data_IF_451049593611
#
_entry.id   IF_451049593611
#
_cell.length_a   1.000
_cell.length_b   1.000
_cell.length_c   1.000
_cell.angle_alpha   90.00
_cell.angle_beta   90.00
_cell.angle_gamma   90.00
#
_symmetry.space_group_name_H-M   'P 1'
#
loop_
_entity.id
_entity.type
_entity.pdbx_description
1 polymer ?
#
# COMPACT_ATOMS: atom_id res chain seq x y z
N UNK A 1 -36.27 3.61 -28.81
CA UNK A 1 -34.51 3.09 -28.08
C UNK A 1 -34.00 2.86 -28.81
N UNK A 2 -32.87 3.14 -29.17
CA UNK A 2 -31.80 2.05 -30.31
C UNK A 2 -31.10 1.87 -28.60
N UNK A 3 -31.20 -0.11 -28.56
CA UNK A 3 -30.55 -0.18 -27.68
C UNK A 3 -28.41 -0.63 -27.72
N UNK A 4 -27.92 -0.19 -27.17
CA UNK A 4 -26.54 0.34 -27.20
C UNK A 4 -26.24 -1.29 -27.01
N UNK A 5 -25.52 -1.75 -28.39
CA UNK A 5 -25.06 -3.31 -28.15
C UNK A 5 -23.79 -3.20 -27.19
N UNK A 6 -23.98 -4.26 -26.22
CA UNK A 6 -22.65 -4.64 -25.27
C UNK A 6 -22.20 -6.41 -25.21
N UNK A 7 -20.74 -6.03 -25.33
CA UNK A 7 -20.19 -7.43 -25.33
C UNK A 7 -20.19 -8.43 -24.05
N UNK A 8 -20.85 -9.62 -24.07
CA UNK A 8 -20.56 -10.60 -22.88
C UNK A 8 -19.36 -11.26 -23.09
N UNK A 9 -18.36 -11.33 -22.46
CA UNK A 9 -17.45 -12.33 -21.87
C UNK A 9 -17.37 -12.84 -20.88
N UNK A 10 -17.24 -14.58 -21.81
CA UNK A 10 -17.18 -15.72 -20.29
C UNK A 10 -16.00 -15.99 -20.46
N UNK A 11 -15.18 -16.57 -19.11
CA UNK A 11 -14.16 -16.51 -19.17
C UNK A 11 -14.33 -18.28 -17.92
N UNK A 12 -13.60 -19.36 -18.18
CA UNK A 12 -13.72 -20.64 -17.16
C UNK A 12 -12.30 -20.36 -16.58
N UNK A 13 -12.39 -19.69 -15.23
CA UNK A 13 -10.79 -20.32 -14.03
C UNK A 13 -10.80 -21.98 -14.37
N UNK A 14 -9.86 -22.05 -14.57
CA UNK A 14 -9.63 -23.76 -14.53
C UNK A 14 -9.05 -23.87 -12.80
N UNK A 15 -8.50 -22.95 -11.98
CA UNK A 15 -8.44 -23.00 -10.63
C UNK A 15 -9.88 -23.42 -9.52
N UNK A 16 -10.20 -22.63 -9.63
CA UNK A 16 -11.91 -22.50 -9.08
C UNK A 16 -12.79 -23.53 -9.53
N UNK A 17 -12.59 -23.69 -10.88
CA UNK A 17 -13.84 -24.19 -11.85
C UNK A 17 -14.78 -23.32 -11.77
N UNK A 18 -15.01 -21.92 -11.72
CA UNK A 18 -16.22 -21.10 -11.59
C UNK A 18 -15.71 -20.32 -13.06
N UNK A 19 -17.22 -20.28 -13.60
CA UNK A 19 -17.59 -19.16 -14.71
C UNK A 19 -17.62 -17.77 -14.42
N UNK A 20 -16.49 -17.11 -14.96
CA UNK A 20 -16.71 -15.44 -14.35
C UNK A 20 -17.67 -14.89 -16.07
N UNK A 21 -18.54 -14.09 -15.75
CA UNK A 21 -19.11 -13.45 -17.25
C UNK A 21 -19.19 -11.91 -16.39
N UNK A 22 -18.30 -11.06 -17.75
CA UNK A 22 -18.15 -9.91 -18.03
C UNK A 22 -19.10 -8.93 -19.07
N UNK A 23 -19.60 -7.98 -18.67
CA UNK A 23 -20.42 -7.08 -19.65
C UNK A 23 -18.97 -5.99 -20.09
N UNK A 24 -18.87 -5.52 -21.42
CA UNK A 24 -17.73 -4.50 -21.98
C UNK A 24 -18.17 -4.05 -23.17
N UNK A 25 -18.34 -3.08 -23.15
CA UNK A 25 -18.37 -1.61 -23.93
C UNK A 25 -17.08 -2.02 -25.10
N UNK A 26 -16.07 -2.43 -24.75
CA UNK A 26 -14.93 -3.08 -25.83
C UNK A 26 -14.86 -4.11 -26.61
N UNK A 27 -15.19 -3.69 -27.45
CA UNK A 27 -14.87 -4.78 -28.68
C UNK A 27 -13.78 -5.37 -29.75
N UNK A 28 -12.97 -4.76 -29.41
CA UNK A 28 -11.70 -5.07 -29.89
C UNK A 28 -10.65 -5.97 -28.94
N UNK A 29 -10.58 -5.62 -27.63
CA UNK A 29 -9.84 -6.54 -26.76
C UNK A 29 -10.18 -7.95 -27.04
N UNK A 30 -9.20 -8.64 -26.58
CA UNK A 30 -9.60 -10.34 -26.47
C UNK A 30 -10.29 -10.76 -25.10
N UNK A 31 -11.02 -11.39 -25.10
CA UNK A 31 -11.46 -12.30 -23.72
C UNK A 31 -10.76 -12.29 -22.22
N UNK A 32 -9.63 -12.67 -23.10
CA UNK A 32 -8.20 -12.89 -21.82
C UNK A 32 -8.03 -11.38 -21.23
N UNK A 33 -7.91 -10.68 -22.03
CA UNK A 33 -7.48 -9.57 -21.59
C UNK A 33 -8.85 -8.73 -21.06
N UNK A 34 -9.57 -8.97 -21.28
CA UNK A 34 -10.68 -8.53 -20.67
C UNK A 34 -11.16 -9.21 -19.46
N UNK A 35 -11.01 -10.17 -19.37
CA UNK A 35 -10.90 -10.98 -17.68
C UNK A 35 -9.57 -10.95 -16.61
N UNK A 36 -8.40 -10.38 -17.49
CA UNK A 36 -7.18 -10.22 -16.59
C UNK A 36 -7.55 -8.62 -16.06
N UNK A 37 -8.44 -7.62 -16.70
CA UNK A 37 -8.22 -6.18 -16.04
C UNK A 37 -9.52 -6.47 -15.05
N UNK A 38 -10.48 -7.37 -15.44
CA UNK A 38 -11.37 -7.31 -14.46
C UNK A 38 -10.51 -8.15 -12.80
N UNK A 39 -10.00 -8.96 -13.49
CA UNK A 39 -9.05 -9.60 -12.19
C UNK A 39 -8.17 -8.36 -11.29
N UNK A 40 -7.78 -7.51 -12.09
CA UNK A 40 -6.73 -6.31 -11.57
C UNK A 40 -7.41 -5.59 -10.47
N UNK A 41 -8.97 -4.95 -11.40
CA UNK A 41 -10.31 -4.71 -10.45
C UNK A 41 -10.52 -5.28 -8.93
N UNK A 42 -10.43 -6.55 -8.46
CA UNK A 42 -10.81 -7.02 -7.62
C UNK A 42 -9.98 -6.88 -6.44
N UNK A 43 -8.28 -6.72 -7.01
CA UNK A 43 -6.78 -6.28 -6.01
C UNK A 43 -7.86 -4.78 -5.51
N UNK A 44 -8.20 -3.66 -6.45
CA UNK A 44 -8.55 -2.48 -5.55
C UNK A 44 -9.56 -3.10 -4.16
N UNK A 45 -10.02 -4.33 -4.28
CA UNK A 45 -11.03 -3.87 -3.21
C UNK A 45 -10.20 -5.00 -2.24
N UNK A 46 -9.01 -5.47 -2.42
CA UNK A 46 -8.70 -5.96 -1.35
C UNK A 46 -7.67 -4.80 -0.93
N UNK A 47 -7.13 -3.96 -2.19
CA UNK A 47 -6.29 -2.88 -1.57
C UNK A 47 -7.39 -1.71 0.04
N UNK A 48 -8.60 -1.79 -0.55
CA UNK A 48 -9.22 -0.92 0.25
C UNK A 48 -10.12 -1.65 1.22
N UNK A 49 -9.70 -2.66 1.69
CA UNK A 49 -9.74 -4.20 2.91
C UNK A 49 -8.85 -3.54 3.74
N UNK A 50 -7.67 -3.60 3.22
CA UNK A 50 -6.56 -3.51 4.26
C UNK A 50 -6.47 -2.09 4.23
N UNK A 51 -6.87 -1.02 3.46
CA UNK A 51 -7.04 0.66 3.97
C UNK A 51 -7.92 0.75 5.13
N UNK A 52 -9.15 0.17 5.02
CA UNK A 52 -10.30 0.15 5.88
C UNK A 52 -9.15 -0.78 7.46
N UNK A 53 -8.44 -1.62 7.85
CA UNK A 53 -8.24 -2.44 8.55
C UNK A 53 -6.55 -1.39 9.32
N UNK A 54 -5.85 -1.10 8.55
CA UNK A 54 -5.13 -0.28 8.82
C UNK A 54 -5.12 1.01 8.98
N UNK A 55 -6.08 2.07 8.57
CA UNK A 55 -7.09 2.76 9.14
C UNK A 55 -8.18 2.92 10.37
N UNK A 56 -7.51 2.05 11.64
CA UNK A 56 -7.91 2.33 12.64
C UNK A 56 -8.14 3.76 13.33
N UNK A 57 -9.45 4.34 12.84
CA UNK A 57 -9.79 6.08 13.35
C UNK A 57 -9.58 5.84 14.85
N UNK A 58 -8.80 5.51 15.85
CA UNK A 58 -8.85 5.66 17.36
C UNK A 58 -9.25 6.70 18.02
N UNK A 59 -9.32 7.92 17.36
CA UNK A 59 -9.29 9.06 18.01
C UNK A 59 -9.62 10.02 17.06
N UNK A 60 -10.88 10.30 17.19
CA UNK A 60 -11.07 11.68 16.61
C UNK A 60 -10.52 13.08 16.79
N UNK A 61 -9.70 14.12 15.28
CA UNK A 61 -8.81 14.85 15.98
C UNK A 61 -10.00 15.90 16.23
N UNK A 62 -11.08 15.98 15.74
CA UNK A 62 -12.09 17.18 15.71
C UNK A 62 -13.48 16.00 15.63
N UNK A 63 -14.98 16.78 16.27
CA UNK A 63 -16.11 16.40 16.22
C UNK A 63 -16.82 16.49 14.76
N UNK A 64 -16.54 17.52 14.09
CA UNK A 64 -16.96 18.00 13.22
C UNK A 64 -17.37 17.26 11.55
N UNK A 65 -17.97 16.86 10.93
CA UNK A 65 -18.00 16.22 9.39
C UNK A 65 -16.44 16.62 8.87
N UNK A 66 -16.37 17.72 8.64
CA UNK A 66 -14.91 18.40 8.06
C UNK A 66 -13.97 18.14 8.72
N UNK A 67 -13.63 18.29 10.04
CA UNK A 67 -12.50 17.68 10.40
C UNK A 67 -12.36 16.02 10.00
N UNK A 68 -13.43 14.89 10.74
CA UNK A 68 -13.55 13.67 10.10
C UNK A 68 -12.97 13.43 8.67
N UNK A 69 -13.34 14.11 7.97
CA UNK A 69 -13.52 13.90 6.32
C UNK A 69 -11.68 14.46 5.86
N UNK A 70 -11.26 15.54 7.18
CA UNK A 70 -9.64 16.10 6.70
C UNK A 70 -8.23 14.60 7.18
N UNK A 71 -9.20 13.99 8.34
CA UNK A 71 -8.55 13.22 8.97
C UNK A 71 -8.34 11.93 8.33
N UNK A 72 -9.37 11.47 7.41
CA UNK A 72 -9.36 10.27 6.49
C UNK A 72 -8.68 10.84 4.99
N UNK A 73 -9.17 11.46 4.46
CA UNK A 73 -8.08 12.22 3.02
C UNK A 73 -6.65 12.42 3.86
N UNK A 74 -5.83 12.85 4.86
CA UNK A 74 -5.02 12.79 5.26
C UNK A 74 -3.98 11.58 5.17
N UNK A 75 -5.21 10.66 5.97
CA UNK A 75 -4.69 8.92 6.38
C UNK A 75 -4.25 8.25 5.07
N UNK A 76 -5.26 8.48 4.27
CA UNK A 76 -5.44 8.18 3.05
C UNK A 76 -3.87 8.54 2.19
N UNK A 77 -3.41 9.91 1.86
CA UNK A 77 -2.48 10.44 1.72
C UNK A 77 -1.34 9.91 2.43
N UNK A 78 -1.20 10.00 3.56
CA UNK A 78 0.12 9.39 4.69
C UNK A 78 0.25 7.83 3.90
N UNK A 79 -0.51 6.66 4.23
CA UNK A 79 -0.45 5.41 3.47
C UNK A 79 0.02 5.30 2.30
N UNK A 80 -0.30 5.91 1.30
CA UNK A 80 0.04 6.31 -0.11
C UNK A 80 1.13 6.60 -0.10
N UNK A 81 1.98 7.61 0.70
CA UNK A 81 3.22 8.13 0.65
C UNK A 81 4.09 6.69 1.35
N UNK A 82 3.99 6.34 2.36
CA UNK A 82 4.52 5.08 3.59
C UNK A 82 5.15 3.82 2.07
N UNK A 83 3.82 3.71 1.67
CA UNK A 83 3.85 2.79 0.55
C UNK A 83 4.52 3.19 -0.50
N UNK A 84 4.92 3.91 -1.11
CA UNK A 84 5.55 4.74 -2.32
C UNK A 84 6.61 4.68 -1.52
N UNK A 85 7.50 5.35 -0.30
CA UNK A 85 8.52 5.33 0.26
C UNK A 85 9.24 3.68 0.02
N UNK A 86 7.97 2.77 0.76
CA UNK A 86 8.36 1.27 0.83
C UNK A 86 9.04 0.69 -0.34
N UNK A 87 8.29 0.99 -1.45
CA UNK A 87 8.90 0.19 -2.79
C UNK A 87 9.93 0.96 -3.62
N UNK A 88 10.25 2.23 -2.59
CA UNK A 88 11.76 3.14 -4.17
C UNK A 88 12.68 2.77 -3.09
N UNK A 89 12.74 2.04 -1.60
CA UNK A 89 14.10 1.74 -0.76
C UNK A 89 14.57 0.52 -1.26
N UNK A 90 15.88 0.75 -0.75
CA UNK A 90 16.77 -0.74 -0.84
C UNK A 90 16.21 -1.87 -0.39
N UNK A 91 15.96 -1.26 1.13
CA UNK A 91 16.32 -1.92 2.35
C UNK A 91 14.83 -2.88 2.54
N UNK A 92 14.10 -3.71 2.62
CA UNK A 92 12.89 -4.44 2.39
C UNK A 92 12.10 -4.13 3.97
N UNK A 93 11.77 -3.13 4.31
CA UNK A 93 10.85 -2.65 5.20
C UNK A 93 9.50 -3.24 5.28
N UNK A 94 8.84 -3.75 6.69
CA UNK A 94 8.15 -3.95 6.87
C UNK A 94 7.69 -2.30 7.28
N UNK A 95 6.56 -2.00 7.03
CA UNK A 95 5.46 -1.18 6.96
C UNK A 95 5.38 -0.55 8.37
N UNK A 96 4.83 -1.10 9.17
CA UNK A 96 4.97 -0.69 10.38
C UNK A 96 6.38 -0.18 11.35
N UNK A 97 7.54 -0.59 10.82
CA UNK A 97 8.77 -0.67 11.34
C UNK A 97 9.16 0.69 10.71
N UNK A 98 8.40 0.91 9.35
CA UNK A 98 9.38 1.92 8.44
C UNK A 98 8.27 3.57 9.15
N UNK A 99 7.25 3.01 9.52
CA UNK A 99 5.89 4.09 9.74
C UNK A 99 6.29 4.55 11.20
N UNK A 100 6.97 3.88 11.85
CA UNK A 100 7.21 4.04 13.15
C UNK A 100 8.62 4.47 13.54
N UNK A 101 9.29 4.16 12.40
CA UNK A 101 10.81 5.17 12.31
C UNK A 101 10.69 6.18 11.75
N UNK A 102 9.91 6.44 10.58
CA UNK A 102 9.62 8.38 10.60
C UNK A 102 8.84 9.23 11.43
N UNK A 103 7.78 8.75 12.17
CA UNK A 103 7.19 9.49 13.87
C UNK A 103 8.30 9.27 14.61
N UNK A 104 9.25 8.17 14.63
CA UNK A 104 10.63 9.11 15.70
C UNK A 104 10.86 9.78 14.72
N UNK A 105 11.40 10.20 13.90
CA UNK A 105 12.85 11.03 12.99
C UNK A 105 11.87 12.11 12.37
N UNK A 106 10.86 12.65 12.35
CA UNK A 106 10.32 13.66 11.82
C UNK A 106 10.61 14.83 11.71
N UNK A 107 11.23 15.45 12.90
CA UNK A 107 12.00 16.09 12.89
C UNK A 107 13.26 16.50 12.97
N UNK A 108 14.09 15.10 12.46
CA UNK A 108 15.36 15.09 12.39
C UNK A 108 15.81 15.75 10.92
N UNK A 109 17.10 16.49 11.43
CA UNK A 109 17.35 16.75 9.58
C UNK A 109 18.36 15.86 8.98
N UNK A 110 17.56 14.73 9.27
CA UNK A 110 18.37 13.40 8.28
C UNK A 110 18.08 13.59 6.80
N UNK A 111 18.98 12.85 5.89
CA UNK A 111 18.79 12.55 4.40
C UNK A 111 17.41 11.18 4.42
N UNK A 112 16.74 11.32 4.55
CA UNK A 112 15.35 10.61 4.27
C UNK A 112 15.73 9.20 3.30
N UNK A 113 16.57 9.41 1.95
CA UNK A 113 16.53 8.51 1.49
C UNK A 113 17.95 7.66 1.78
N UNK A 114 18.79 8.51 2.12
CA UNK A 114 20.29 7.64 2.31
C UNK A 114 19.75 6.58 3.41
N UNK A 115 19.27 7.07 4.47
CA UNK A 115 18.80 6.43 5.81
C UNK A 115 18.04 5.36 5.50
N UNK A 116 16.55 5.95 4.77
CA UNK A 116 15.44 4.37 4.75
C UNK A 116 16.39 3.32 3.76
N UNK A 117 17.42 3.70 2.90
CA UNK A 117 18.02 2.12 2.30
C UNK A 117 18.79 1.88 3.13
N UNK A 118 19.79 2.22 3.87
CA UNK A 118 20.55 2.00 5.16
C UNK A 118 20.34 2.38 6.54
N UNK A 119 19.32 1.74 6.80
CA UNK A 119 18.22 1.93 8.46
C UNK A 119 19.54 1.71 9.58
N UNK A 120 20.73 1.39 9.70
CA UNK A 120 21.49 0.27 10.82
C UNK A 120 22.84 0.72 10.16
N UNK A 121 23.55 1.37 10.81
CA UNK A 121 25.11 1.76 10.62
C UNK A 121 25.66 0.15 10.79
N UNK A 122 25.90 0.04 9.45
CA UNK A 122 26.71 -1.52 9.47
C UNK A 122 28.07 -0.94 9.61
N UNK A 123 28.61 -0.55 11.23
CA UNK A 123 29.76 -0.90 11.80
C UNK A 123 29.72 -2.26 12.48
N UNK A 124 30.95 -3.11 12.00
CA UNK A 124 31.25 -4.09 12.51
C UNK A 124 30.67 -3.66 14.36
N UNK A 125 30.46 -4.59 14.91
CA UNK A 125 30.06 -4.49 16.91
C UNK A 125 31.94 -3.91 16.62
N UNK A 126 31.83 -2.94 18.03
CA UNK A 126 33.60 -2.69 18.41
C UNK A 126 34.49 -4.32 18.42
N UNK A 127 35.27 -3.91 18.33
CA UNK A 127 36.07 -4.87 18.85
C UNK A 127 35.91 -5.65 20.21
N UNK A 128 36.29 -6.86 20.55
CA UNK A 128 35.99 -6.86 22.30
C UNK A 128 36.95 -6.45 23.65
N UNK A 129 38.04 -5.68 22.08
CA UNK A 129 39.36 -5.33 22.91
C UNK A 129 38.99 -4.06 24.04
N UNK A 130 37.78 -3.22 23.50
CA UNK A 130 37.15 -1.94 24.86
C UNK A 130 36.27 -1.80 24.61
N UNK A 131 35.61 -2.99 25.62
CA UNK A 131 34.88 -3.07 26.13
C UNK A 131 35.24 -2.31 27.38
N UNK A 132 34.51 -1.06 27.60
CA UNK A 132 35.33 -0.61 28.98
C UNK A 132 34.82 -1.65 29.84
N UNK A 133 35.68 -2.43 30.85
CA UNK A 133 35.30 -2.43 32.65
C UNK A 133 34.66 -0.61 33.31
N UNK A 134 33.88 -1.21 33.44
CA UNK A 134 32.74 -0.23 33.93
C UNK A 134 31.86 -0.97 34.89
N UNK A 135 32.58 -1.20 36.39
CA UNK A 135 32.38 -2.11 37.27
C UNK A 135 32.77 -3.65 37.42
#
# INVERSE_FOLDING_TARGET
>A
MEGKKIRQVRVLDSTKNVVYEFLTNNFSWKPKTVASLYKERWEIETFFKHLKQKLKVTSFVGTSQNAVYIQIWTALIGILLFKYIQKKVKYDWNLSNLVNFIRLNIFVKIDLWKWADAPFISGRPPNKEGQFVLF
#
